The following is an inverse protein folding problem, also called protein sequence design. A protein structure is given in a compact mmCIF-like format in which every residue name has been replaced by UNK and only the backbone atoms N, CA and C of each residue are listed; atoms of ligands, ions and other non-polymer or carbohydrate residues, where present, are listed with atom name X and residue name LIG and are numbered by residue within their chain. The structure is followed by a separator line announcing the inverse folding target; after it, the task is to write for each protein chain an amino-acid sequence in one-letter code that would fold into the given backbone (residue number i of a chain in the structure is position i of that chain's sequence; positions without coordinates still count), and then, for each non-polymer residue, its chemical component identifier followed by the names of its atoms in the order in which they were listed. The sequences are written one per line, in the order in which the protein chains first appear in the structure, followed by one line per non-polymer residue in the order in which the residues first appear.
data_IF_881021983064
#
_entry.id   IF_881021983064
#
_cell.length_a   1.000
_cell.length_b   1.000
_cell.length_c   1.000
_cell.angle_alpha   90.00
_cell.angle_beta   90.00
_cell.angle_gamma   90.00
#
_symmetry.space_group_name_H-M   'P 1'
#
loop_
_entity.id
_entity.type
_entity.pdbx_description
1 polymer ?
#
# COMPACT_ATOMS: atom_id res chain seq x y z
N UNK A 1 2.13 -1.67 -6.01
CA UNK A 1 0.92 -2.11 -6.35
C UNK A 1 0.05 -1.59 -7.19
N UNK A 2 0.05 0.02 -8.42
CA UNK A 2 -0.50 -0.02 -9.46
C UNK A 2 -0.06 -0.99 -10.66
N UNK A 3 1.43 -0.89 -10.63
CA UNK A 3 2.12 -1.82 -12.03
C UNK A 3 1.54 -3.00 -11.98
N UNK A 4 1.33 -3.93 -11.12
CA UNK A 4 0.39 -5.12 -10.57
C UNK A 4 -1.26 -4.89 -11.33
N UNK A 5 -2.17 -4.47 -10.73
CA UNK A 5 -3.33 -3.68 -11.10
C UNK A 5 -3.98 -3.37 -12.68
N UNK A 6 -2.97 -2.54 -12.93
CA UNK A 6 -2.52 -2.09 -14.11
C UNK A 6 -2.43 -3.29 -15.13
N UNK A 7 -1.11 -4.11 -14.97
CA UNK A 7 -0.72 -5.36 -15.69
C UNK A 7 -2.17 -6.25 -15.63
N UNK A 8 -2.97 -7.07 -14.53
CA UNK A 8 -3.85 -7.94 -14.63
C UNK A 8 -4.95 -7.66 -15.38
N UNK A 9 -4.99 -6.09 -16.00
CA UNK A 9 -5.65 -5.85 -16.80
C UNK A 9 -5.81 -6.20 -18.43
N UNK A 10 -4.68 -5.84 -18.82
CA UNK A 10 -3.64 -6.66 -20.14
C UNK A 10 -3.04 -7.72 -19.82
N UNK A 11 -3.45 -8.48 -18.72
CA UNK A 11 -2.87 -9.92 -18.88
C UNK A 11 -4.09 -10.92 -19.33
N UNK A 12 -3.40 -11.21 -20.51
CA UNK A 12 -4.28 -12.47 -21.29
C UNK A 12 -3.90 -13.82 -21.07
N UNK A 13 -2.80 -14.42 -20.89
CA UNK A 13 -1.98 -15.23 -20.46
C UNK A 13 -1.46 -15.78 -18.63
N UNK A 14 -1.58 -17.14 -18.77
CA UNK A 14 -1.36 -17.62 -17.05
C UNK A 14 -0.29 -17.31 -16.39
N UNK A 15 1.03 -17.02 -17.76
CA UNK A 15 2.51 -17.11 -17.09
C UNK A 15 2.49 -15.66 -17.06
N UNK A 16 1.70 -14.48 -17.41
CA UNK A 16 1.76 -13.02 -16.77
C UNK A 16 1.02 -12.93 -15.48
N UNK A 17 -0.13 -13.52 -15.06
CA UNK A 17 -0.39 -14.20 -13.92
C UNK A 17 0.13 -14.48 -12.94
N UNK A 18 1.43 -15.19 -13.17
CA UNK A 18 1.67 -15.95 -12.08
C UNK A 18 3.45 -14.54 -11.68
N UNK A 19 3.86 -13.71 -12.95
CA UNK A 19 4.28 -12.94 -12.27
C UNK A 19 4.24 -11.76 -11.97
N UNK A 20 3.01 -11.48 -12.35
CA UNK A 20 2.35 -10.12 -11.36
C UNK A 20 1.92 -10.98 -10.25
N UNK A 21 1.44 -12.42 -9.70
CA UNK A 21 1.55 -12.67 -8.27
C UNK A 21 2.74 -12.55 -7.71
N UNK A 22 3.82 -12.97 -8.14
CA UNK A 22 5.09 -12.87 -8.04
C UNK A 22 5.75 -11.43 -7.10
N UNK A 23 5.26 -10.48 -8.03
CA UNK A 23 5.60 -9.01 -7.72
C UNK A 23 4.77 -9.04 -6.52
N UNK A 24 3.73 -8.91 -6.35
CA UNK A 24 3.00 -8.76 -5.27
C UNK A 24 3.74 -9.16 -3.55
N UNK A 25 4.46 -10.42 -3.68
CA UNK A 25 4.66 -10.68 -2.24
C UNK A 25 6.51 -10.16 -2.04
N UNK A 26 6.80 -9.51 -2.78
CA UNK A 26 7.94 -8.51 -2.97
C UNK A 26 7.41 -7.13 -2.56
N UNK A 27 6.07 -6.70 -3.17
CA UNK A 27 5.79 -5.27 -2.39
C UNK A 27 5.30 -5.44 -0.79
N UNK A 28 4.58 -6.83 -1.21
CA UNK A 28 3.90 -6.11 0.79
C UNK A 28 4.92 -6.00 1.98
N UNK A 29 6.19 -7.36 2.06
CA UNK A 29 7.44 -6.74 3.21
C UNK A 29 7.65 -4.80 2.58
N UNK A 30 7.95 -4.52 1.79
CA UNK A 30 8.82 -3.33 1.44
C UNK A 30 7.54 -2.02 1.97
N UNK A 31 6.04 -2.59 1.86
CA UNK A 31 5.05 -1.44 2.10
C UNK A 31 4.98 -1.37 3.80
N UNK A 32 5.37 -2.81 4.24
CA UNK A 32 5.55 -2.71 5.92
C UNK A 32 6.50 -2.15 6.32
N UNK A 33 7.39 -2.77 5.46
CA UNK A 33 8.89 -1.78 6.86
C UNK A 33 9.11 -0.41 6.64
N UNK A 34 8.59 -0.17 5.20
CA UNK A 34 8.50 1.30 5.06
C UNK A 34 7.69 1.94 5.80
N UNK A 35 6.51 1.86 5.98
CA UNK A 35 4.80 2.37 7.00
C UNK A 35 5.71 1.56 8.57
N UNK A 36 6.26 0.69 8.57
CA UNK A 36 7.15 0.99 10.03
C UNK A 36 8.16 1.96 10.36
N UNK A 37 8.85 2.21 9.55
CA UNK A 37 10.21 2.63 9.97
C UNK A 37 9.83 4.32 9.89
N UNK A 38 8.60 4.60 8.70
CA UNK A 38 8.21 5.76 8.82
C UNK A 38 7.77 6.48 10.31
N UNK A 39 6.44 5.57 10.19
CA UNK A 39 5.76 5.42 11.92
C UNK A 39 6.59 5.89 13.11
N UNK A 40 7.65 4.84 13.14
CA UNK A 40 8.71 4.78 14.56
C UNK A 40 9.41 6.32 13.94
N UNK A 41 10.06 6.45 13.01
CA UNK A 41 10.39 8.18 12.60
C UNK A 41 10.08 9.19 12.85
N UNK A 42 8.06 9.03 12.45
CA UNK A 42 7.51 10.81 12.77
C UNK A 42 7.13 10.72 14.25
N UNK A 43 7.33 9.58 14.83
CA UNK A 43 6.21 9.41 16.42
C UNK A 43 7.30 8.46 17.51
N UNK A 44 6.86 8.71 18.40
CA UNK A 44 7.41 8.29 19.91
C UNK A 44 7.27 6.52 19.49
N UNK A 45 8.31 6.00 20.19
CA UNK A 45 7.97 4.38 19.83
C UNK A 45 7.34 3.49 20.79
N UNK A 46 6.36 4.26 21.90
CA UNK A 46 5.60 3.98 22.88
C UNK A 46 4.14 3.65 22.24
N UNK A 47 4.12 4.69 21.15
CA UNK A 47 3.11 4.87 20.25
C UNK A 47 2.89 4.31 18.90
N UNK A 48 3.86 4.25 18.82
CA UNK A 48 4.37 3.47 17.26
C UNK A 48 2.90 2.12 16.67
N UNK A 49 3.62 1.01 17.82
CA UNK A 49 2.54 -0.28 17.59
C UNK A 49 0.88 0.24 17.86
N UNK A 50 0.73 1.25 18.02
CA UNK A 50 -1.09 1.88 18.34
C UNK A 50 -1.43 2.90 17.13
N UNK A 51 -0.44 3.14 16.74
CA UNK A 51 -0.65 3.76 15.32
C UNK A 51 -0.45 3.04 14.32
N UNK A 52 -0.10 2.38 14.57
CA UNK A 52 0.42 0.53 13.29
C UNK A 52 -0.47 0.10 12.90
N UNK A 53 -1.21 -0.69 14.28
CA UNK A 53 -2.78 -1.61 14.49
C UNK A 53 -3.57 -0.79 14.04
N UNK A 54 -3.90 0.62 14.87
CA UNK A 54 -5.09 1.38 14.32
C UNK A 54 -5.11 2.38 13.02
N UNK A 55 -3.88 2.84 12.85
CA UNK A 55 -3.47 3.41 11.75
C UNK A 55 -3.52 2.98 10.27
N UNK A 56 -2.72 1.88 10.50
CA UNK A 56 -2.39 0.67 9.10
C UNK A 56 -3.38 0.10 8.86
N UNK A 57 -3.26 -1.33 10.10
CA UNK A 57 -3.65 -2.44 9.89
C UNK A 57 -5.66 -2.28 10.24
N UNK A 58 -6.07 -1.15 11.04
CA UNK A 58 -7.91 -1.03 10.92
C UNK A 58 -8.07 -1.04 9.47
N UNK A 59 -7.22 0.61 9.25
CA UNK A 59 -7.84 1.42 7.85
C UNK A 59 -7.47 -0.04 6.59
N UNK A 60 -6.77 -0.55 6.61
CA UNK A 60 -6.36 -1.44 5.77
C UNK A 60 -7.68 -2.62 5.67
N UNK A 61 -8.17 -3.08 6.97
CA UNK A 61 -9.10 -4.19 6.87
C UNK A 61 -10.63 -3.34 6.70
N UNK A 62 -11.02 -2.34 7.51
CA UNK A 62 -11.96 -1.28 7.29
C UNK A 62 -12.11 -1.11 5.38
N UNK A 63 -11.26 -0.45 4.77
CA UNK A 63 -11.10 0.10 3.40
C UNK A 63 -11.36 -1.46 2.75
N UNK A 64 -10.53 -2.77 3.03
CA UNK A 64 -11.02 -3.71 2.18
C UNK A 64 -12.39 -4.19 2.24
N UNK A 65 -13.11 -4.01 3.47
CA UNK A 65 -14.64 -4.31 3.19
C UNK A 65 -15.31 -3.33 2.62
N UNK A 66 -15.24 -2.15 2.94
CA UNK A 66 -15.72 -1.20 1.99
C UNK A 66 -15.86 -1.21 0.35
N UNK A 67 -14.70 -1.41 0.35
CA UNK A 67 -13.97 -1.76 -1.25
C UNK A 67 -14.34 -2.85 -2.12
N UNK A 68 -14.63 -3.81 -1.38
CA UNK A 68 -14.62 -5.38 -1.79
C UNK A 68 -16.55 -5.21 -2.02
N UNK A 69 -16.80 -4.68 -1.33
CA UNK A 69 -18.58 -4.78 -1.51
C UNK A 69 -18.84 -3.65 -3.08
N UNK A 70 -18.32 -2.34 -2.88
CA UNK A 70 -17.89 -1.45 -4.35
C UNK A 70 -17.64 -2.33 -5.49
N UNK A 71 -16.32 -3.27 -5.50
CA UNK A 71 -15.57 -3.51 -6.48
C UNK A 71 -16.61 -4.80 -7.06
N UNK A 72 -17.16 -5.38 -5.74
CA UNK A 72 -17.94 -7.01 -6.32
C UNK A 72 -19.20 -6.05 -7.19
N UNK A 73 -19.81 -4.99 -6.95
CA UNK A 73 -20.42 -4.51 -7.75
C UNK A 73 -20.34 -4.06 -9.21
N UNK A 74 -19.21 -4.11 -8.91
CA UNK A 74 -18.58 -3.22 -10.51
C UNK A 74 -17.80 -4.27 -10.98
N UNK A 75 -17.64 -5.13 -10.76
CA UNK A 75 -17.50 -6.83 -11.48
C UNK A 75 -18.69 -7.35 -12.15
N UNK A 76 -19.85 -7.17 -11.32
CA UNK A 76 -21.18 -7.64 -12.38
C UNK A 76 -21.66 -6.51 -13.21
N UNK A 77 -21.38 -5.43 -13.44
CA UNK A 77 -22.15 -4.59 -14.47
C UNK A 77 -21.26 -4.52 -15.15
N UNK A 78 -19.82 -4.01 -14.92
CA UNK A 78 -18.56 -3.31 -15.84
C UNK A 78 -17.45 -4.58 -16.65
N UNK A 79 -17.91 -5.53 -16.01
CA UNK A 79 -16.91 -6.85 -16.44
C UNK A 79 -15.84 -6.86 -15.99
N UNK A 80 -15.00 -8.07 -15.95
CA UNK A 80 -13.21 -8.01 -15.10
C UNK A 80 -12.53 -7.09 -15.64
N UNK A 81 -11.89 -7.02 -16.86
CA UNK A 81 -11.17 -6.06 -17.76
C UNK A 81 -11.16 -4.57 -17.91
N UNK A 82 -12.31 -4.12 -17.64
CA UNK A 82 -12.99 -2.42 -17.40
C UNK A 82 -12.90 -2.22 -15.66
N UNK A 83 -13.15 -2.99 -14.81
CA UNK A 83 -13.00 -2.87 -13.40
C UNK A 83 -11.30 -3.01 -12.79
N UNK A 84 -10.89 -4.21 -13.63
CA UNK A 84 -9.02 -3.77 -13.13
C UNK A 84 -8.49 -2.39 -13.90
N UNK A 85 -8.86 -1.73 -15.12
CA UNK A 85 -8.55 -0.82 -15.64
C UNK A 85 -8.89 0.02 -14.38
N UNK A 86 -9.94 0.46 -14.31
CA UNK A 86 -10.63 1.53 -13.16
C UNK A 86 -9.93 1.28 -11.84
N UNK A 87 -10.03 0.46 -11.11
CA UNK A 87 -9.03 0.26 -10.10
C UNK A 87 -7.64 0.35 -10.02
N UNK A 88 -7.42 -0.36 -11.35
CA UNK A 88 -5.41 0.27 -11.57
C UNK A 88 -5.08 1.88 -11.82
N UNK A 89 -6.22 2.48 -12.28
CA UNK A 89 -6.17 4.09 -12.35
C UNK A 89 -5.99 4.72 -10.80
N UNK A 90 -7.10 4.55 -10.23
CA UNK A 90 -7.38 5.33 -8.99
C UNK A 90 -6.45 4.70 -8.11
N UNK A 91 -5.69 3.20 -7.91
CA UNK A 91 -4.57 3.18 -7.33
C UNK A 91 -3.71 3.98 -7.98
N UNK A 92 -3.33 4.33 -8.93
CA UNK A 92 -2.08 4.94 -9.58
C UNK A 92 -1.95 6.16 -9.02
N UNK A 93 -3.23 7.09 -9.02
CA UNK A 93 -3.72 8.81 -8.80
C UNK A 93 -3.17 9.02 -7.27
N UNK A 94 -3.65 7.50 -6.96
CA UNK A 94 -3.53 7.43 -5.08
C UNK A 94 -1.85 7.45 -5.02
N UNK A 95 -1.16 6.66 -5.19
CA UNK A 95 -0.05 6.39 -5.54
C UNK A 95 0.87 7.43 -5.96
N UNK A 96 0.27 8.73 -6.69
CA UNK A 96 0.99 9.75 -7.12
C UNK A 96 0.99 10.87 -6.02
N UNK A 97 -0.31 11.03 -5.80
CA UNK A 97 -0.82 11.87 -4.52
C UNK A 97 -0.09 11.85 -3.48
N UNK A 98 0.29 9.96 -2.66
CA UNK A 98 1.55 9.68 -1.56
C UNK A 98 2.73 10.41 -2.06
N UNK A 99 2.95 10.02 -3.44
CA UNK A 99 4.41 10.22 -3.60
C UNK A 99 4.83 11.94 -2.98
N UNK A 100 3.62 12.49 -3.44
CA UNK A 100 4.02 14.50 -3.34
C UNK A 100 3.48 14.76 -1.71
N UNK A 101 2.55 14.13 -1.60
CA UNK A 101 2.14 14.07 -0.09
C UNK A 101 3.19 13.72 1.06
N UNK A 102 3.93 12.79 1.18
CA UNK A 102 4.85 12.26 1.36
C UNK A 102 6.45 12.69 1.63
N UNK A 103 6.72 13.43 0.07
CA UNK A 103 7.65 14.18 0.28
C UNK A 103 7.85 15.23 1.06
N UNK A 104 6.84 15.87 1.36
CA UNK A 104 7.20 17.25 2.49
C UNK A 104 7.79 16.63 3.75
N UNK A 105 8.31 15.53 3.92
CA UNK A 105 8.98 14.98 5.29
C UNK A 105 10.13 14.77 5.51
N UNK A 106 11.01 16.23 4.96
CA UNK A 106 12.35 16.64 5.23
C UNK A 106 12.83 17.04 6.61
N UNK A 107 12.11 16.88 7.58
CA UNK A 107 12.16 16.52 9.39
C UNK A 107 12.35 15.48 9.78
N UNK A 108 13.76 14.61 9.10
CA UNK A 108 14.56 13.44 9.36
C UNK A 108 15.04 14.25 10.70
N UNK A 109 14.03 13.77 11.90
CA UNK A 109 15.06 14.24 13.22
C UNK A 109 16.39 13.32 13.25
N UNK A 110 17.50 13.54 13.63
CA UNK A 110 18.62 13.27 13.79
C UNK A 110 18.57 11.90 14.12
N UNK A 111 18.89 10.77 14.08
CA UNK A 111 19.41 9.57 14.85
C UNK A 111 19.77 9.66 16.53
N UNK A 112 18.80 10.01 17.45
CA UNK A 112 19.45 9.84 18.62
C UNK A 112 20.68 8.66 19.13
N UNK A 113 21.55 9.50 18.55
CA UNK A 113 23.25 8.93 19.27
C UNK A 113 22.68 8.73 20.53
N UNK A 114 22.71 7.62 21.08
CA UNK A 114 23.21 7.46 22.70
C UNK A 114 22.27 5.75 22.90
N UNK A 115 23.15 5.05 23.20
CA UNK A 115 23.03 4.21 24.66
C UNK A 115 23.92 2.89 24.21
N UNK A 116 25.63 3.21 24.50
CA UNK A 116 26.23 2.59 24.94
C UNK A 116 26.15 2.36 26.28
N UNK A 117 25.86 0.97 27.27
CA UNK A 117 27.33 1.15 27.91
C UNK A 117 27.96 -0.38 28.45
N UNK A 118 29.11 0.06 29.09
CA UNK A 118 30.16 -0.86 29.28
C UNK A 118 29.29 -1.83 30.58
#
# INVERSE_FOLDING_TARGET
MSVRILGSSFASSAVEVVILKMLHMFEIPFLLVGTFKYISSAFNPRLSATLFLIGFNLSKQLSGVVLSAWVGRMYDTVGFHQAYLILGCITLSFTLLSFVTLRGGNRLLPTAETQSPA
#
